data_IF_250573345675
#
_entry.id   IF_250573345675
#
_cell.length_a   1.000
_cell.length_b   1.000
_cell.length_c   1.000
_cell.angle_alpha   90.00
_cell.angle_beta   90.00
_cell.angle_gamma   90.00
#
_symmetry.space_group_name_H-M   'P 1'
#
loop_
_entity.id
_entity.type
_entity.pdbx_description
1 polymer ?
#
# COMPACT_ATOMS: atom_id res chain seq x y z
N UNK A 1 0.88 14.15 8.75
CA UNK A 1 1.82 12.57 8.58
C UNK A 1 0.38 12.00 8.07
N UNK A 2 -0.96 11.29 9.06
CA UNK A 2 -1.93 10.91 8.27
C UNK A 2 -2.54 11.40 6.69
N UNK A 3 -2.89 12.58 7.10
CA UNK A 3 -3.40 13.35 6.14
C UNK A 3 -2.37 13.48 4.58
N UNK A 4 -1.19 13.18 4.81
CA UNK A 4 -0.01 13.17 4.00
C UNK A 4 0.48 11.63 2.97
N UNK A 5 0.42 10.99 3.89
CA UNK A 5 0.35 9.48 4.12
C UNK A 5 -0.80 9.18 2.85
N UNK A 6 -2.18 9.50 2.98
CA UNK A 6 -3.17 9.02 2.43
C UNK A 6 -3.38 10.09 1.02
N UNK A 7 -2.89 11.47 0.89
CA UNK A 7 -2.54 11.98 0.09
C UNK A 7 -1.94 11.21 -1.62
N UNK A 8 -0.37 10.73 -0.81
CA UNK A 8 0.31 10.20 -1.41
C UNK A 8 0.27 8.49 -1.52
N UNK A 9 -0.98 7.45 -1.19
CA UNK A 9 -1.84 6.43 -1.47
C UNK A 9 -2.74 6.90 -3.01
N UNK A 10 -3.29 8.48 -2.69
CA UNK A 10 -3.96 8.72 -4.06
C UNK A 10 -3.41 8.44 -5.08
N UNK A 11 -2.30 9.21 -5.04
CA UNK A 11 -1.23 10.23 -6.12
C UNK A 11 -1.01 8.50 -6.68
N UNK A 12 -0.45 7.54 -5.46
CA UNK A 12 0.41 6.60 -6.26
C UNK A 12 -1.01 5.99 -7.04
N UNK A 13 -2.14 5.32 -6.44
CA UNK A 13 -3.26 5.03 -7.20
C UNK A 13 -3.72 5.42 -8.81
N UNK A 14 -3.28 6.32 -8.60
CA UNK A 14 -3.43 7.50 -9.90
C UNK A 14 -2.05 7.56 -10.81
N UNK A 15 -0.98 6.84 -10.51
CA UNK A 15 0.31 6.70 -11.25
C UNK A 15 0.83 8.22 -11.21
N UNK A 16 0.71 8.76 -10.30
CA UNK A 16 1.34 10.23 -9.84
C UNK A 16 2.58 10.64 -9.11
N UNK A 17 2.93 8.85 -8.49
CA UNK A 17 3.46 8.98 -7.35
C UNK A 17 5.22 7.80 -7.53
N UNK A 18 6.42 8.45 -7.87
CA UNK A 18 7.06 7.87 -8.09
C UNK A 18 7.74 6.82 -7.57
N UNK A 19 7.48 6.97 -5.64
CA UNK A 19 7.69 6.17 -4.83
C UNK A 19 7.88 4.92 -4.64
N UNK A 20 6.47 4.78 -5.34
CA UNK A 20 6.05 3.59 -5.38
C UNK A 20 5.07 3.14 -4.13
N UNK A 21 4.87 1.56 -4.29
CA UNK A 21 4.29 1.34 -3.15
C UNK A 21 5.91 0.58 -2.05
N UNK A 22 7.00 0.69 -2.45
CA UNK A 22 8.05 0.70 -1.81
C UNK A 22 8.25 1.49 -0.64
N UNK A 23 8.29 2.67 -1.11
CA UNK A 23 8.04 3.80 -0.33
C UNK A 23 6.98 4.14 0.73
N UNK A 24 5.99 3.87 0.27
CA UNK A 24 4.60 4.23 1.49
C UNK A 24 4.61 2.84 1.91
N UNK A 25 4.67 1.56 1.70
CA UNK A 25 4.31 0.59 2.73
C UNK A 25 5.18 0.29 3.99
N UNK A 26 4.74 -0.05 5.16
CA UNK A 26 5.66 -0.50 5.71
C UNK A 26 6.21 -1.87 5.72
N UNK A 27 6.99 -2.37 6.34
CA UNK A 27 7.59 -3.58 6.30
C UNK A 27 6.65 -4.81 6.68
N UNK A 28 6.25 -4.45 7.74
CA UNK A 28 4.92 -5.12 8.43
C UNK A 28 3.14 -5.15 7.90
N UNK A 29 3.36 -4.24 7.04
CA UNK A 29 2.01 -3.87 6.26
C UNK A 29 0.68 -5.48 6.20
N UNK A 30 -0.31 -5.07 6.41
CA UNK A 30 -1.71 -6.10 6.34
C UNK A 30 -2.25 -5.64 5.35
N UNK A 31 -2.56 -6.39 4.34
CA UNK A 31 -3.72 -5.93 3.20
C UNK A 31 -4.82 -7.50 3.15
N UNK A 32 -6.13 -6.28 3.40
CA UNK A 32 -7.41 -7.02 3.75
C UNK A 32 -8.23 -6.70 1.88
N UNK A 33 -8.38 -7.94 1.36
CA UNK A 33 -9.09 -8.04 0.00
C UNK A 33 -10.31 -8.96 0.19
N UNK A 34 -11.12 -8.65 -0.28
CA UNK A 34 -12.64 -9.04 0.12
C UNK A 34 -12.30 -10.15 -1.16
N UNK A 35 -11.49 -10.99 -1.93
CA UNK A 35 -11.29 -11.89 -3.14
C UNK A 35 -10.75 -12.86 -2.47
N UNK A 36 -9.44 -12.91 -1.54
CA UNK A 36 -8.90 -13.93 -0.97
C UNK A 36 -9.51 -14.22 0.79
N UNK A 37 -9.96 -13.57 0.95
CA UNK A 37 -11.01 -13.67 2.54
C UNK A 37 -9.42 -13.94 3.76
N UNK A 38 -8.31 -13.33 3.40
CA UNK A 38 -7.36 -13.95 4.43
C UNK A 38 -6.40 -12.65 4.40
N UNK A 39 -5.97 -12.26 5.36
CA UNK A 39 -5.43 -10.97 5.55
C UNK A 39 -3.74 -11.41 4.80
N UNK A 40 -3.12 -10.74 4.17
CA UNK A 40 -1.68 -10.56 3.08
C UNK A 40 -1.06 -9.60 3.74
N UNK A 41 0.17 -10.72 4.42
CA UNK A 41 0.92 -9.30 5.46
C UNK A 41 2.36 -9.68 5.09
N UNK A 42 2.93 -8.62 5.17
CA UNK A 42 4.10 -8.18 4.51
C UNK A 42 4.16 -7.42 3.58
N UNK A 43 5.00 -6.87 3.21
CA UNK A 43 4.97 -5.67 1.74
C UNK A 43 5.00 -6.69 0.86
N UNK A 44 5.91 -7.22 0.18
CA UNK A 44 6.56 -8.03 -0.27
C UNK A 44 5.42 -9.02 -0.97
N UNK A 45 4.34 -9.46 -0.09
CA UNK A 45 2.85 -10.21 -0.27
C UNK A 45 1.97 -9.34 -1.02
N UNK A 46 2.01 -7.97 -0.17
CA UNK A 46 1.09 -7.16 -0.76
C UNK A 46 1.19 -6.16 -1.66
N UNK A 47 2.16 -6.10 -2.37
CA UNK A 47 3.02 -5.34 -3.41
C UNK A 47 2.49 -6.53 -4.95
N UNK A 48 1.82 -7.32 -5.08
CA UNK A 48 1.74 -8.57 -6.24
C UNK A 48 0.13 -8.35 -6.60
#
# INVERSE_FOLDING_TARGET
MIKENIKKWHDLIKGDYSGGFDELLDDDVSFYSPIVFSPQRGKELTTL
#
